data_IF_484232441162
#
_entry.id   IF_484232441162
#
_cell.length_a   1.000
_cell.length_b   1.000
_cell.length_c   1.000
_cell.angle_alpha   90.00
_cell.angle_beta   90.00
_cell.angle_gamma   90.00
#
_symmetry.space_group_name_H-M   'P 1'
#
loop_
_entity.id
_entity.type
_entity.pdbx_description
1 polymer ?
#
# COMPACT_ATOMS: atom_id res chain seq x y z
N UNK A 1 -15.28 30.28 -24.42
CA UNK A 1 -14.62 29.53 -22.88
C UNK A 1 -13.52 30.32 -22.54
N UNK A 2 -13.58 30.53 -21.55
CA UNK A 2 -12.48 31.00 -20.84
C UNK A 2 -11.55 30.19 -20.47
N UNK A 3 -10.23 29.94 -20.56
CA UNK A 3 -8.87 29.50 -20.69
C UNK A 3 -8.12 29.63 -19.45
N UNK A 4 -8.06 28.11 -18.77
CA UNK A 4 -7.14 28.07 -17.04
C UNK A 4 -6.00 29.30 -16.49
N UNK A 5 -5.44 29.94 -17.96
CA UNK A 5 -4.59 30.92 -17.88
C UNK A 5 -5.14 31.93 -17.38
N UNK A 6 -5.99 32.29 -18.24
CA UNK A 6 -6.93 33.93 -18.02
C UNK A 6 -7.47 33.93 -16.95
N UNK A 7 -8.08 32.70 -16.21
CA UNK A 7 -8.31 32.56 -14.34
C UNK A 7 -7.31 32.58 -13.35
N UNK A 8 -6.33 32.21 -13.67
CA UNK A 8 -5.11 32.05 -12.81
C UNK A 8 -4.65 33.26 -13.03
N UNK A 9 -4.25 34.43 -14.00
CA UNK A 9 -3.90 35.48 -14.34
C UNK A 9 -4.77 36.85 -13.49
N UNK A 10 -6.07 36.15 -13.45
CA UNK A 10 -7.22 37.04 -13.31
C UNK A 10 -7.30 36.86 -11.27
N UNK A 11 -7.04 35.63 -10.87
CA UNK A 11 -6.79 35.48 -9.56
C UNK A 11 -5.68 35.66 -9.08
N UNK A 12 -4.69 36.40 -9.71
CA UNK A 12 -3.39 36.86 -9.15
C UNK A 12 -3.26 38.11 -9.04
N UNK A 13 -4.32 38.81 -10.04
CA UNK A 13 -4.43 40.49 -10.07
C UNK A 13 -5.65 40.60 -8.46
N UNK A 14 -6.51 39.71 -8.42
CA UNK A 14 -7.60 40.14 -7.29
C UNK A 14 -7.20 39.50 -5.83
N UNK A 15 -6.07 38.72 -6.15
CA UNK A 15 -6.31 37.92 -4.20
C UNK A 15 -4.74 37.49 -4.57
N UNK A 16 -3.47 38.24 -4.62
CA UNK A 16 -2.20 37.82 -4.42
C UNK A 16 -1.92 37.41 -2.92
N UNK A 17 -2.39 38.28 -1.87
CA UNK A 17 -2.01 37.66 -0.78
C UNK A 17 -2.70 36.34 -0.45
N UNK A 18 -4.29 35.87 -0.61
CA UNK A 18 -4.55 34.39 -0.40
C UNK A 18 -4.56 33.59 -1.28
N UNK A 19 -3.69 33.82 -2.55
CA UNK A 19 -3.01 32.82 -3.38
C UNK A 19 -1.36 32.86 -2.59
N UNK A 20 -0.87 33.81 -1.96
CA UNK A 20 0.29 32.95 -1.51
C UNK A 20 0.20 32.62 -0.05
N UNK A 21 -0.75 32.40 1.00
CA UNK A 21 -0.97 32.06 1.89
C UNK A 21 -1.68 30.99 1.61
N UNK A 22 -2.42 30.21 0.23
CA UNK A 22 -2.97 29.38 0.16
C UNK A 22 -1.80 28.67 -0.68
N UNK A 23 -0.81 29.12 -1.10
CA UNK A 23 1.01 28.64 -1.35
C UNK A 23 1.54 28.02 -0.08
N UNK A 24 1.79 28.68 0.87
CA UNK A 24 2.49 29.02 2.09
C UNK A 24 1.55 27.56 2.87
N UNK A 25 0.43 27.28 2.39
CA UNK A 25 -0.45 26.00 3.67
C UNK A 25 -0.26 24.79 2.52
N UNK A 26 0.27 24.78 1.14
CA UNK A 26 0.43 23.44 0.10
C UNK A 26 1.42 22.45 1.22
N UNK A 27 1.05 21.84 1.76
CA UNK A 27 1.91 20.38 2.15
C UNK A 27 2.65 20.29 0.35
N UNK A 28 3.78 20.29 0.51
CA UNK A 28 5.10 20.46 -0.11
C UNK A 28 5.44 18.68 -0.29
N UNK A 29 4.77 18.28 -1.44
CA UNK A 29 4.74 16.83 -1.76
C UNK A 29 6.30 16.17 -1.49
N UNK A 30 6.98 15.47 -0.68
CA UNK A 30 8.14 14.70 -0.25
C UNK A 30 8.54 14.53 -1.47
N UNK A 31 9.56 14.30 -2.45
CA UNK A 31 10.04 14.11 -3.09
C UNK A 31 10.48 12.74 -3.00
N UNK A 32 10.16 11.32 -3.41
CA UNK A 32 10.25 10.42 -2.97
C UNK A 32 11.65 9.63 -3.85
N UNK A 33 12.52 9.30 -3.55
CA UNK A 33 13.29 9.00 -5.00
C UNK A 33 13.50 7.59 -4.41
N UNK A 34 13.68 6.88 -5.43
CA UNK A 34 14.49 5.34 -5.28
C UNK A 34 14.85 5.04 -6.66
N UNK A 35 16.32 3.90 -6.32
CA UNK A 35 16.99 4.26 -7.43
C UNK A 35 16.92 3.00 -8.36
N UNK A 36 15.43 2.08 -8.46
CA UNK A 36 14.78 1.02 -9.15
C UNK A 36 14.09 0.17 -8.45
N UNK A 37 13.47 -0.30 -9.77
CA UNK A 37 12.78 -1.81 -9.21
C UNK A 37 13.05 -2.53 -8.09
N UNK A 38 13.06 -3.17 -7.47
CA UNK A 38 13.43 -4.13 -6.04
C UNK A 38 14.43 -3.39 -5.35
N UNK A 39 14.79 -1.99 -5.69
CA UNK A 39 15.44 -1.40 -4.62
C UNK A 39 14.87 -1.45 -3.15
N UNK A 40 13.26 -1.37 -2.90
CA UNK A 40 13.12 -1.36 -1.68
C UNK A 40 11.41 -1.24 -1.79
N UNK A 41 11.11 -2.57 -1.14
CA UNK A 41 9.55 -3.17 -0.74
C UNK A 41 8.92 -2.47 0.53
N UNK A 42 7.74 -1.86 0.40
CA UNK A 42 7.14 -1.11 1.38
C UNK A 42 6.30 -2.70 2.08
N UNK A 43 6.19 -2.93 2.99
CA UNK A 43 5.14 -4.06 3.58
C UNK A 43 4.20 -3.59 4.93
N UNK A 44 3.23 -3.54 5.10
CA UNK A 44 2.26 -3.32 5.73
C UNK A 44 1.12 -4.20 6.15
N UNK A 45 0.19 -4.53 7.29
CA UNK A 45 -0.92 -5.17 7.16
C UNK A 45 -1.91 -3.85 7.81
N UNK A 46 -3.38 -4.10 6.52
CA UNK A 46 -4.62 -3.21 6.22
C UNK A 46 -5.11 -4.09 7.41
N UNK A 47 -5.58 -3.08 8.87
CA UNK A 47 -6.37 -3.24 9.63
C UNK A 47 -8.13 -3.36 9.05
N UNK A 48 -8.98 -2.47 7.74
CA UNK A 48 -9.91 -1.67 7.33
C UNK A 48 -10.72 -2.72 7.96
N UNK A 49 -10.99 -3.83 7.84
CA UNK A 49 -11.66 -5.24 7.92
C UNK A 49 -11.70 -6.06 9.71
N UNK A 50 -10.69 -5.49 10.59
CA UNK A 50 -10.10 -5.83 11.94
C UNK A 50 -11.64 -6.38 12.51
N UNK A 51 -12.83 -5.15 12.16
CA UNK A 51 -13.80 -5.87 13.64
C UNK A 51 -14.60 -7.82 13.15
N UNK A 52 -13.98 -8.15 11.79
CA UNK A 52 -14.31 -9.33 11.47
C UNK A 52 -13.14 -10.24 11.30
N UNK A 53 -12.65 -9.70 11.74
CA UNK A 53 -11.50 -10.76 11.94
C UNK A 53 -10.89 -10.99 10.24
N UNK A 54 -10.36 -10.13 9.47
CA UNK A 54 -9.86 -10.06 8.48
C UNK A 54 -8.79 -8.90 8.31
N UNK A 55 -7.97 -9.37 7.98
CA UNK A 55 -6.60 -8.29 7.93
C UNK A 55 -5.88 -8.93 6.34
N UNK A 56 -5.56 -7.76 5.87
CA UNK A 56 -5.08 -7.92 4.40
C UNK A 56 -3.57 -7.01 4.56
N UNK A 57 -2.60 -8.41 3.86
CA UNK A 57 -1.11 -8.30 3.98
C UNK A 57 -0.89 -7.89 3.09
N UNK A 58 0.30 -6.61 2.65
CA UNK A 58 0.08 -6.04 1.26
C UNK A 58 1.95 -5.72 1.21
N UNK A 59 2.49 -5.53 -0.06
CA UNK A 59 3.71 -5.30 -0.08
C UNK A 59 3.62 -4.71 -1.49
N UNK A 60 4.52 -3.50 -1.69
CA UNK A 60 4.32 -2.59 -2.77
C UNK A 60 5.78 -2.13 -3.18
N UNK A 61 5.94 -2.33 -4.35
CA UNK A 61 7.67 -1.85 -4.38
C UNK A 61 7.75 -0.11 -4.95
N UNK A 62 8.99 0.71 -4.46
CA UNK A 62 9.17 1.36 -3.53
C UNK A 62 9.24 2.15 -5.04
N UNK A 63 9.39 1.80 -6.23
CA UNK A 63 10.42 2.55 -7.31
C UNK A 63 8.57 2.83 -8.17
N UNK A 64 8.49 0.86 -8.52
CA UNK A 64 7.77 0.73 -9.91
C UNK A 64 5.77 1.06 -9.40
N UNK A 65 5.62 1.10 -8.05
CA UNK A 65 4.38 0.77 -7.48
C UNK A 65 3.88 -0.29 -8.09
N UNK A 66 4.40 -1.33 -8.48
CA UNK A 66 3.59 -2.73 -8.43
C UNK A 66 4.03 -3.13 -6.93
N UNK A 67 2.65 -4.02 -6.91
CA UNK A 67 2.04 -4.87 -5.63
C UNK A 67 2.54 -5.63 -6.22
N UNK A 68 3.84 -6.53 -4.98
CA UNK A 68 4.40 -7.77 -4.74
C UNK A 68 3.88 -8.81 -4.12
N UNK A 69 2.76 -8.59 -3.20
CA UNK A 69 1.58 -9.29 -2.82
C UNK A 69 0.08 -8.47 -2.17
N UNK A 70 -0.76 -8.73 -2.01
CA UNK A 70 -1.80 -8.56 -1.57
C UNK A 70 -2.57 -9.24 -1.01
N UNK A 71 -2.66 -9.81 -0.03
CA UNK A 71 -3.32 -11.38 0.73
C UNK A 71 -4.42 -10.85 1.62
N UNK A 72 -5.92 -11.27 1.61
CA UNK A 72 -6.44 -11.44 2.68
C UNK A 72 -6.60 -12.66 3.81
N UNK A 73 -5.89 -12.27 4.71
CA UNK A 73 -5.89 -13.52 6.42
C UNK A 73 -6.54 -13.14 6.98
N UNK A 74 -6.88 -14.06 8.44
CA UNK A 74 -7.44 -13.89 9.45
C UNK A 74 -6.36 -13.60 10.78
N UNK A 75 -4.83 -13.75 10.03
CA UNK A 75 -3.89 -13.27 11.45
C UNK A 75 -3.29 -12.37 10.38
N UNK A 76 -2.30 -11.43 11.64
CA UNK A 76 -1.33 -11.32 11.08
C UNK A 76 0.33 -11.48 12.04
N UNK A 77 -0.17 -13.08 12.29
CA UNK A 77 1.19 -13.68 12.75
C UNK A 77 2.55 -13.51 11.84
N UNK A 78 3.80 -13.06 12.51
CA UNK A 78 4.58 -13.14 12.03
C UNK A 78 5.61 -14.04 10.63
N UNK A 79 4.85 -15.47 10.65
CA UNK A 79 4.69 -16.73 9.39
C UNK A 79 4.08 -16.47 8.73
N UNK A 80 2.84 -15.90 9.12
CA UNK A 80 1.56 -15.81 7.74
C UNK A 80 2.07 -14.36 7.10
N UNK A 81 2.91 -13.35 7.44
CA UNK A 81 3.62 -12.48 6.86
C UNK A 81 4.28 -12.69 5.89
N UNK A 82 5.49 -13.77 6.62
CA UNK A 82 6.83 -14.03 6.01
C UNK A 82 6.46 -14.92 4.49
N UNK A 83 5.64 -15.89 5.08
CA UNK A 83 4.83 -16.82 3.77
C UNK A 83 4.38 -16.04 2.17
N UNK A 84 3.68 -14.94 2.95
CA UNK A 84 3.02 -14.04 1.70
C UNK A 84 4.38 -13.09 0.87
N UNK A 85 5.43 -12.63 1.97
CA UNK A 85 6.73 -12.24 1.49
C UNK A 85 7.30 -13.28 0.87
N UNK A 86 8.12 -14.14 1.17
CA UNK A 86 8.37 -15.38 0.53
C UNK A 86 7.76 -15.90 -1.15
N UNK A 87 6.39 -15.96 -0.82
CA UNK A 87 5.91 -16.09 -2.33
C UNK A 87 5.99 -15.09 -3.33
N UNK A 88 6.27 -13.42 -2.71
CA UNK A 88 6.38 -12.41 -3.40
C UNK A 88 7.29 -12.78 -4.45
N UNK A 89 8.86 -12.73 -3.39
CA UNK A 89 10.31 -13.03 -3.65
C UNK A 89 10.68 -14.14 -4.75
N UNK A 90 9.60 -15.46 -4.56
CA UNK A 90 9.83 -16.03 -5.33
C UNK A 90 9.21 -16.14 -7.06
N UNK A 91 8.59 -14.89 -7.15
CA UNK A 91 7.46 -14.65 -8.05
C UNK A 91 8.68 -13.42 -8.66
N UNK A 92 9.31 -12.37 -8.29
CA UNK A 92 9.32 -11.34 -8.93
C UNK A 92 10.81 -10.66 -8.20
N UNK A 93 11.73 -11.66 -6.89
CA UNK A 93 12.77 -11.76 -6.85
C UNK A 93 12.81 -11.18 -5.42
N UNK A 94 14.04 -11.17 -4.99
CA UNK A 94 14.57 -10.75 -3.51
C UNK A 94 14.76 -9.24 -3.46
N UNK A 95 14.16 -8.38 -2.84
CA UNK A 95 14.49 -7.17 -2.68
C UNK A 95 15.75 -6.33 -2.13
N UNK A 96 16.80 -5.31 -2.46
CA UNK A 96 17.56 -4.90 -1.79
C UNK A 96 17.35 -4.81 -0.38
N UNK A 97 16.06 -3.79 -0.21
CA UNK A 97 15.54 -4.01 1.41
C UNK A 97 14.40 -3.99 1.61
N UNK A 98 13.70 -3.51 2.58
CA UNK A 98 12.33 -3.95 3.06
C UNK A 98 12.07 -2.60 3.76
N UNK A 99 11.05 -2.35 4.07
CA UNK A 99 10.33 -1.02 4.91
C UNK A 99 9.64 -1.30 5.55
N UNK A 100 9.10 -1.66 7.22
CA UNK A 100 8.06 -1.58 7.39
C UNK A 100 8.02 -0.38 8.34
N UNK A 101 6.76 -0.91 9.14
CA UNK A 101 6.51 -0.04 10.56
C UNK A 101 7.33 -1.12 11.71
N UNK A 102 7.13 -0.29 13.03
CA UNK A 102 7.81 -0.94 13.71
C UNK A 102 6.62 -2.06 14.16
N UNK A 103 6.43 -3.18 14.04
CA UNK A 103 5.91 -4.27 14.57
C UNK A 103 6.01 -5.68 15.08
N UNK A 104 5.80 -6.45 15.49
CA UNK A 104 6.24 -8.04 16.04
C UNK A 104 6.03 -8.53 14.70
N UNK A 105 4.77 -8.72 14.06
CA UNK A 105 4.53 -9.36 12.47
C UNK A 105 5.70 -8.96 11.06
N UNK A 106 6.41 -8.21 11.49
CA UNK A 106 7.31 -8.35 10.85
C UNK A 106 8.85 -8.49 11.13
N UNK A 107 9.01 -9.35 12.15
CA UNK A 107 10.37 -9.43 12.89
C UNK A 107 10.53 -10.79 11.49
N UNK A 108 10.11 -11.30 11.49
CA UNK A 108 10.86 -12.52 10.22
C UNK A 108 10.93 -11.95 9.47
N UNK A 109 9.98 -11.04 8.36
CA UNK A 109 11.00 -10.70 7.62
C UNK A 109 11.75 -10.25 7.39
N UNK A 110 12.57 -9.35 8.77
CA UNK A 110 13.39 -8.96 9.09
C UNK A 110 14.74 -10.04 9.12
N UNK A 111 14.22 -10.99 9.88
CA UNK A 111 15.75 -12.00 9.97
C UNK A 111 15.78 -12.39 8.47
N UNK A 112 14.41 -12.99 7.92
CA UNK A 112 14.83 -13.23 6.33
C UNK A 112 15.58 -12.62 6.21
N UNK A 113 15.34 -11.20 5.83
CA UNK A 113 16.33 -10.45 4.76
C UNK A 113 17.62 -9.94 5.54
N UNK A 114 17.95 -10.26 6.74
CA UNK A 114 19.38 -10.01 7.14
C UNK A 114 20.17 -10.79 6.43
N UNK A 115 19.02 -12.37 6.96
CA UNK A 115 19.84 -14.06 6.37
C UNK A 115 20.17 -13.70 4.81
N UNK A 116 19.85 -13.32 3.92
CA UNK A 116 19.76 -13.48 2.65
C UNK A 116 20.30 -12.57 2.14
N UNK A 117 20.54 -11.04 2.30
CA UNK A 117 21.11 -10.05 2.26
C UNK A 117 22.40 -10.09 2.94
N UNK A 118 22.78 -10.61 4.12
CA UNK A 118 24.05 -9.96 5.15
C UNK A 118 23.60 -9.06 6.05
N UNK A 119 24.54 -9.10 7.01
CA UNK A 119 23.80 -8.42 8.67
C UNK A 119 24.82 -7.08 7.67
N UNK A 120 23.97 -5.54 8.60
CA UNK A 120 24.91 -4.72 8.51
C UNK A 120 24.96 -3.77 6.96
N UNK A 121 23.72 -3.92 6.35
CA UNK A 121 23.40 -3.67 5.06
C UNK A 121 22.45 -2.95 4.97
N UNK A 122 21.34 -2.89 5.91
CA UNK A 122 20.42 -1.92 6.04
C UNK A 122 19.05 -2.36 4.84
N UNK A 123 19.10 -4.57 5.07
CA UNK A 123 17.74 -5.05 4.51
C UNK A 123 16.69 -4.15 4.69
N UNK A 124 16.90 -4.45 6.15
CA UNK A 124 15.45 -3.89 6.91
C UNK A 124 15.74 -2.62 7.35
N UNK A 125 14.61 -1.42 7.11
CA UNK A 125 14.23 -0.45 7.47
C UNK A 125 13.01 -0.55 8.52
N UNK A 126 13.17 -0.09 9.63
CA UNK A 126 11.42 0.24 10.48
C UNK A 126 11.52 1.69 10.79
N UNK A 127 10.73 2.17 10.85
CA UNK A 127 10.30 3.22 11.08
C UNK A 127 8.68 3.76 11.55
N UNK A 128 8.11 4.84 11.66
CA UNK A 128 6.90 5.45 12.05
C UNK A 128 5.99 5.34 10.75
N UNK A 129 4.81 4.71 10.91
CA UNK A 129 3.72 4.18 9.63
C UNK A 129 3.81 5.78 8.56
N UNK A 130 4.74 7.15 8.81
CA UNK A 130 4.73 8.33 8.08
C UNK A 130 5.52 7.86 7.16
N UNK A 131 6.30 7.55 7.25
CA UNK A 131 7.22 6.83 6.27
C UNK A 131 7.51 5.91 5.39
N UNK A 132 6.21 4.59 5.62
CA UNK A 132 5.98 4.06 4.63
C UNK A 132 4.76 4.31 3.64
N UNK A 133 4.79 5.55 3.09
CA UNK A 133 4.03 6.55 2.33
C UNK A 133 3.46 5.77 1.22
N UNK A 134 4.08 4.62 0.75
CA UNK A 134 4.04 3.87 -0.59
C UNK A 134 2.71 2.75 -0.51
N UNK A 135 2.65 2.00 0.62
CA UNK A 135 1.80 1.52 1.36
C UNK A 135 0.83 2.11 1.63
N UNK A 136 0.87 2.75 2.46
CA UNK A 136 -0.15 3.87 2.80
C UNK A 136 -0.95 4.29 2.13
N UNK A 137 -0.78 4.71 0.75
CA UNK A 137 -1.41 5.44 -0.60
C UNK A 137 -2.17 3.97 -0.89
N UNK A 138 -1.12 2.78 -1.25
CA UNK A 138 -1.80 2.25 -1.80
C UNK A 138 -3.61 1.23 -1.42
N UNK A 139 -3.32 1.64 0.50
CA UNK A 139 -4.37 1.60 0.91
C UNK A 139 -5.88 1.70 0.59
N UNK A 140 -5.08 3.22 0.08
CA UNK A 140 -6.79 4.05 -0.16
C UNK A 140 -7.53 3.49 -1.64
N UNK A 141 -6.28 3.16 -2.35
CA UNK A 141 -6.54 2.63 -3.80
C UNK A 141 -7.15 1.12 -3.22
N UNK A 142 -7.04 0.76 -2.65
CA UNK A 142 -7.26 -0.79 -2.17
C UNK A 142 -8.94 -0.72 -1.58
N UNK A 143 -8.81 -0.10 -0.68
CA UNK A 143 -10.04 0.47 -0.11
C UNK A 143 -11.10 0.78 -0.75
N UNK A 144 -10.98 1.85 -1.71
CA UNK A 144 -11.96 2.14 -2.92
C UNK A 144 -12.02 1.05 -3.87
N UNK A 145 -10.88 0.04 -4.34
CA UNK A 145 -11.11 -0.62 -5.36
C UNK A 145 -12.19 -1.88 -4.94
N UNK A 146 -11.70 -2.46 -3.79
CA UNK A 146 -12.31 -3.91 -2.98
C UNK A 146 -12.66 -3.88 -1.59
N UNK A 147 -12.28 -2.96 -0.63
CA UNK A 147 -12.44 -3.37 0.19
C UNK A 147 -13.93 -2.23 0.91
N UNK A 148 -14.41 -1.82 0.43
CA UNK A 148 -15.59 -0.83 0.81
C UNK A 148 -16.98 -1.49 0.71
N UNK A 149 -16.68 -2.57 -0.35
CA UNK A 149 -17.92 -3.21 -0.73
C UNK A 149 -18.33 -4.22 0.36
N UNK A 150 -16.96 -4.96 1.18
CA UNK A 150 -16.94 -5.82 2.17
C UNK A 150 -17.42 -5.15 3.38
N UNK A 151 -16.70 -3.89 3.53
CA UNK A 151 -17.05 -3.09 4.69
C UNK A 151 -18.76 -2.46 5.07
N UNK A 152 -19.01 -2.24 3.90
CA UNK A 152 -20.47 -1.90 3.82
C UNK A 152 -21.62 -3.22 3.99
N UNK A 153 -21.08 -4.07 3.44
CA UNK A 153 -21.49 -5.33 3.46
C UNK A 153 -21.89 -6.16 4.87
N UNK A 154 -21.18 -6.27 5.63
CA UNK A 154 -20.20 -6.80 6.75
C UNK A 154 -21.59 -5.73 7.94
N UNK A 155 -21.23 -4.61 7.93
CA UNK A 155 -21.72 -3.91 8.37
C UNK A 155 -23.43 -4.17 8.28
N UNK A 156 -24.19 -4.31 7.39
CA UNK A 156 -25.48 -4.52 6.80
C UNK A 156 -25.91 -5.84 7.33
N UNK A 157 -24.78 -6.77 7.25
CA UNK A 157 -24.99 -8.31 7.84
C UNK A 157 -25.26 -8.03 8.92
N UNK A 158 -24.18 -7.01 10.05
CA UNK A 158 -24.60 -6.99 11.63
C UNK A 158 -26.28 -6.17 12.00
N UNK A 159 -26.02 -5.31 11.07
CA UNK A 159 -27.43 -4.42 11.46
C UNK A 159 -28.77 -5.02 10.79
N UNK A 160 -28.96 -6.09 10.00
CA UNK A 160 -29.95 -7.28 9.87
C UNK A 160 -29.88 -8.36 10.72
N UNK A 161 -29.03 -8.22 11.29
CA UNK A 161 -28.62 -9.50 12.50
C UNK A 161 -28.18 -10.70 11.69
N UNK A 162 -28.10 -10.94 10.83
CA UNK A 162 -27.71 -11.85 9.74
C UNK A 162 -25.94 -12.09 10.29
N UNK A 163 -25.35 -11.63 10.88
CA UNK A 163 -23.85 -11.54 11.64
C UNK A 163 -24.15 -11.29 12.99
N UNK A 164 -23.36 -11.56 13.80
CA UNK A 164 -22.95 -11.62 15.23
C UNK A 164 -21.74 -11.85 15.78
N UNK A 165 -20.78 -10.91 15.70
CA UNK A 165 -19.58 -11.00 16.25
C UNK A 165 -18.34 -11.78 17.20
N UNK A 166 -19.80 -11.90 18.01
CA UNK A 166 -19.40 -12.96 19.49
C UNK A 166 -19.95 -14.22 19.37
N UNK A 167 -20.68 -14.61 18.30
CA UNK A 167 -21.20 -15.75 17.81
C UNK A 167 -19.79 -16.70 17.01
N UNK A 168 -18.84 -17.49 17.31
CA UNK A 168 -18.29 -18.10 16.52
C UNK A 168 -18.43 -19.14 14.66
N UNK A 169 -19.94 -19.40 15.60
CA UNK A 169 -20.30 -20.01 14.22
C UNK A 169 -20.71 -19.31 13.20
N UNK A 170 -21.20 -18.25 13.21
CA UNK A 170 -21.10 -16.99 12.19
C UNK A 170 -20.05 -16.47 11.89
N UNK A 171 -19.16 -16.19 12.68
CA UNK A 171 -17.59 -16.24 12.66
C UNK A 171 -16.73 -17.11 11.15
N UNK A 172 -17.30 -18.44 11.70
CA UNK A 172 -16.64 -19.50 11.03
C UNK A 172 -17.40 -19.13 9.65
N UNK A 173 -18.54 -19.14 9.23
CA UNK A 173 -19.58 -19.00 8.09
C UNK A 173 -18.66 -17.91 7.66
N UNK A 174 -19.11 -16.84 8.26
CA UNK A 174 -18.27 -15.51 7.28
C UNK A 174 -16.98 -15.90 6.95
N UNK A 175 -15.99 -15.94 7.51
CA UNK A 175 -14.94 -16.52 7.10
C UNK A 175 -14.52 -17.34 5.66
N UNK A 176 -15.35 -18.64 5.85
CA UNK A 176 -15.31 -19.46 5.17
C UNK A 176 -16.33 -19.32 4.06
N UNK A 177 -16.77 -18.26 3.65
CA UNK A 177 -17.38 -17.78 2.63
C UNK A 177 -16.44 -16.63 1.56
N UNK A 178 -15.94 -15.28 2.81
CA UNK A 178 -15.56 -14.63 2.60
C UNK A 178 -14.07 -14.97 2.42
N UNK A 179 -13.58 -14.60 3.01
CA UNK A 179 -11.68 -15.03 2.84
C UNK A 179 -11.32 -15.48 1.25
N UNK A 180 -11.92 -16.49 1.04
CA UNK A 180 -11.34 -16.63 -0.37
C UNK A 180 -11.79 -15.74 -1.56
N UNK A 181 -12.89 -15.02 -1.27
CA UNK A 181 -13.61 -14.23 -2.13
C UNK A 181 -13.21 -12.79 -2.10
N UNK A 182 -12.40 -12.60 -0.90
CA UNK A 182 -11.96 -11.23 -1.01
C UNK A 182 -10.54 -11.86 -1.42
N UNK A 183 -10.06 -12.25 -0.96
CA UNK A 183 -8.43 -12.73 -1.49
C UNK A 183 -8.44 -12.91 -3.28
N UNK A 184 -9.44 -13.35 -3.36
CA UNK A 184 -9.59 -13.77 -5.65
C UNK A 184 -9.62 -12.06 -5.54
N UNK A 185 -10.77 -11.52 -5.10
CA UNK A 185 -10.91 -10.15 -5.36
C UNK A 185 -9.28 -9.22 -5.22
N UNK A 186 -8.40 -9.38 -4.37
CA UNK A 186 -7.45 -8.57 -4.13
C UNK A 186 -6.87 -8.69 -4.99
N UNK A 187 -6.31 -10.03 -5.66
CA UNK A 187 -5.54 -10.66 -6.69
C UNK A 187 -6.40 -9.90 -8.09
N UNK A 188 -7.71 -10.10 -8.60
CA UNK A 188 -7.88 -9.44 -9.65
C UNK A 188 -7.72 -8.04 -9.95
N UNK A 189 -7.24 -7.38 -8.27
CA UNK A 189 -7.66 -5.84 -8.54
C UNK A 189 -5.93 -5.50 -8.54
N UNK A 190 -4.77 -6.42 -8.31
CA UNK A 190 -3.38 -6.18 -7.82
C UNK A 190 -3.25 -6.67 -9.47
N UNK A 191 -3.82 -7.44 -10.87
CA UNK A 191 -3.40 -7.59 -11.97
C UNK A 191 -3.84 -6.23 -12.72
N UNK A 192 -4.96 -5.93 -12.34
CA UNK A 192 -5.09 -4.42 -13.00
C UNK A 192 -4.19 -3.68 -12.96
N UNK A 193 -3.81 -3.76 -11.05
CA UNK A 193 -3.38 -2.41 -11.07
C UNK A 193 -1.96 -2.64 -11.48
N UNK A 194 -1.09 -3.40 -11.85
CA UNK A 194 0.38 -3.84 -12.79
C UNK A 194 0.30 -3.31 -13.93
N UNK A 195 -1.32 -3.24 -14.28
CA UNK A 195 -1.44 -2.51 -15.93
C UNK A 195 -1.81 -1.14 -15.96
N UNK A 196 -1.78 -0.38 -14.93
CA UNK A 196 -1.90 1.22 -14.94
C UNK A 196 -0.64 1.87 -15.11
N UNK A 197 -0.81 2.92 -15.99
CA UNK A 197 0.15 3.65 -16.33
C UNK A 197 0.32 4.62 -15.37
N UNK A 198 2.18 3.93 -14.69
CA UNK A 198 2.75 5.21 -13.49
C UNK A 198 3.23 6.34 -14.13
N UNK A 199 2.46 7.33 -13.22
CA UNK A 199 3.33 8.52 -13.88
C UNK A 199 4.74 8.71 -13.05
N UNK A 200 5.34 8.37 -13.62
CA UNK A 200 6.85 8.54 -13.46
C UNK A 200 7.29 9.73 -12.62
N UNK A 201 7.71 10.30 -11.43
CA UNK A 201 8.11 11.71 -11.39
C UNK A 201 8.93 12.04 -12.17
N UNK A 202 8.74 12.82 -12.98
CA UNK A 202 10.04 13.41 -14.14
C UNK A 202 11.50 13.11 -13.51
N UNK A 203 12.23 12.10 -13.63
CA UNK A 203 13.14 12.26 -13.89
C UNK A 203 13.68 12.83 -15.67
N UNK A 204 14.51 13.39 -15.87
CA UNK A 204 14.92 14.21 -17.51
C UNK A 204 15.52 13.00 -18.14
N UNK A 205 14.96 12.00 -18.98
CA UNK A 205 15.74 11.08 -19.85
C UNK A 205 16.79 11.64 -19.89
N UNK A 206 17.58 12.90 -20.13
CA UNK A 206 18.99 13.33 -20.14
C UNK A 206 19.96 12.64 -19.32
N UNK A 207 19.87 12.68 -18.35
CA UNK A 207 20.90 11.96 -16.99
C UNK A 207 21.45 10.31 -17.13
N UNK A 208 20.69 9.83 -18.42
CA UNK A 208 20.98 8.30 -18.41
C UNK A 208 21.59 8.43 -19.80
N UNK A 209 21.75 9.50 -20.60
CA UNK A 209 22.47 9.51 -21.70
C UNK A 209 24.22 10.14 -21.71
N UNK A 210 24.83 10.53 -20.80
CA UNK A 210 26.07 10.69 -20.48
C UNK A 210 27.38 9.64 -19.87
N UNK A 211 26.47 8.66 -19.90
CA UNK A 211 27.66 7.50 -19.48
C UNK A 211 27.87 6.35 -20.54
N UNK A 212 27.87 6.58 -21.43
CA UNK A 212 28.08 5.77 -22.86
C UNK A 212 29.16 6.42 -23.54
#
# INVERSE_FOLDING_TARGET
MVTRSRIRESLHRIDEIGIKDRKKRRLHRRIYNVDGVNHIWHIDSNHKLIRWNFIVLGGIDGFSRFVTFLNCRDNNKATTVLDSFKTAVVNYGLPLRVRSDKGQENSLVADFMIKERGPNRGSMITGKSCHNQRIERLWRDVFEGVLCYYYDLFHFMEEECFLDISDDNKMYALHHVFLPKIDEKLSVWAQAWGKHRIRLQNRRLSDYLQQV
#
